data_IF_146718835267
#
_entry.id   IF_146718835267
#
_cell.length_a   1.000
_cell.length_b   1.000
_cell.length_c   1.000
_cell.angle_alpha   90.00
_cell.angle_beta   90.00
_cell.angle_gamma   90.00
#
_symmetry.space_group_name_H-M   'P 1'
#
loop_
_entity.id
_entity.type
_entity.pdbx_description
1 polymer ?
#
# COMPACT_ATOMS: atom_id res chain seq x y z
N UNK A 1 -13.31 -10.38 9.52
CA UNK A 1 -12.41 -9.16 9.28
C UNK A 1 -12.75 -9.15 7.55
N UNK A 2 -12.66 -7.87 7.17
CA UNK A 2 -12.74 -7.39 6.22
C UNK A 2 -12.09 -7.80 5.20
N UNK A 3 -12.34 -8.46 3.80
CA UNK A 3 -11.42 -8.76 2.46
C UNK A 3 -11.69 -7.88 1.52
N UNK A 4 -10.71 -7.24 0.68
CA UNK A 4 -10.66 -6.83 -0.63
C UNK A 4 -9.73 -7.16 -1.59
N UNK A 5 -10.42 -7.62 -2.32
CA UNK A 5 -9.43 -7.95 -3.58
C UNK A 5 -8.94 -6.41 -4.84
N UNK A 6 -7.70 -6.81 -4.71
CA UNK A 6 -7.37 -5.95 -6.08
C UNK A 6 -6.85 -6.50 -7.14
N UNK A 7 -7.77 -6.22 -8.20
CA UNK A 7 -7.64 -6.70 -9.74
C UNK A 7 -6.92 -5.94 -10.44
N UNK A 8 -5.32 -6.78 -10.60
CA UNK A 8 -4.36 -6.16 -11.25
C UNK A 8 -4.22 -6.63 -12.73
N UNK A 9 -3.91 -5.69 -13.77
CA UNK A 9 -4.09 -6.14 -15.18
C UNK A 9 -2.86 -6.69 -15.27
N UNK A 10 -2.85 -7.65 -16.04
CA UNK A 10 -2.07 -8.93 -16.85
C UNK A 10 -1.65 -10.02 -15.51
N UNK A 11 -1.91 -9.45 -14.19
CA UNK A 11 -0.87 -9.91 -13.31
C UNK A 11 -1.64 -11.24 -12.75
N UNK A 12 -3.07 -10.33 -12.45
CA UNK A 12 -3.79 -11.15 -11.31
C UNK A 12 -4.94 -10.86 -10.36
N UNK A 13 -5.05 -10.92 -9.14
CA UNK A 13 -6.08 -10.70 -7.95
C UNK A 13 -5.15 -10.62 -6.45
N UNK A 14 -4.83 -10.04 -5.97
CA UNK A 14 -4.23 -9.93 -4.63
C UNK A 14 -5.51 -9.81 -3.57
N UNK A 15 -5.77 -10.70 -3.01
CA UNK A 15 -6.66 -10.74 -2.10
C UNK A 15 -6.28 -10.19 -0.46
N UNK A 16 -6.74 -9.31 -0.05
CA UNK A 16 -6.22 -8.59 1.20
C UNK A 16 -7.51 -8.73 2.53
N UNK A 17 -7.07 -9.40 3.64
CA UNK A 17 -7.56 -9.37 4.77
C UNK A 17 -6.87 -8.11 5.82
N UNK A 18 -8.30 -7.48 6.36
CA UNK A 18 -7.97 -6.01 6.51
C UNK A 18 -8.23 -6.42 8.28
N UNK A 19 -7.33 -5.63 9.26
CA UNK A 19 -7.49 -5.94 10.49
C UNK A 19 -7.99 -4.76 11.35
N UNK A 20 -9.11 -4.71 11.43
CA UNK A 20 -10.36 -3.53 11.66
C UNK A 20 -9.97 -3.23 13.35
N UNK A 21 -9.79 -4.62 14.25
CA UNK A 21 -9.61 -4.92 15.34
C UNK A 21 -8.15 -3.65 16.20
N UNK A 22 -7.28 -4.01 15.27
CA UNK A 22 -6.14 -3.34 15.65
C UNK A 22 -5.66 -2.54 14.86
N UNK A 23 -6.05 -1.77 13.75
CA UNK A 23 -5.83 -0.19 12.69
C UNK A 23 -7.51 0.13 12.50
N UNK A 24 -8.45 0.47 13.17
CA UNK A 24 -9.85 0.70 13.10
C UNK A 24 -10.03 1.92 12.03
N UNK A 25 -8.74 3.21 12.24
CA UNK A 25 -9.21 4.26 11.75
C UNK A 25 -8.47 3.78 10.17
N UNK A 26 -7.51 3.32 9.83
CA UNK A 26 -6.62 2.87 8.88
C UNK A 26 -7.75 2.33 7.75
N UNK A 27 -8.16 0.82 9.07
CA UNK A 27 -8.84 -0.04 7.51
C UNK A 27 -10.29 0.94 7.09
N UNK A 28 -10.80 1.92 7.99
CA UNK A 28 -11.81 2.64 7.49
C UNK A 28 -11.46 3.44 6.36
N UNK A 29 -10.78 4.04 6.73
CA UNK A 29 -10.04 5.10 5.64
C UNK A 29 -9.82 4.27 4.43
N UNK A 30 -8.49 2.98 4.40
CA UNK A 30 -8.73 2.04 3.51
C UNK A 30 -10.14 2.02 2.31
N UNK A 31 -11.00 1.12 3.02
CA UNK A 31 -12.57 0.76 2.45
C UNK A 31 -13.10 2.18 1.98
N UNK A 32 -13.44 3.22 2.67
CA UNK A 32 -13.95 4.44 1.73
C UNK A 32 -12.83 4.28 0.91
N UNK A 33 -11.67 4.66 0.32
CA UNK A 33 -11.22 4.45 -0.61
C UNK A 33 -11.67 3.65 -1.57
N UNK A 34 -11.99 2.77 -1.11
CA UNK A 34 -12.11 1.38 -2.33
C UNK A 34 -13.64 1.83 -2.35
N UNK A 35 -14.40 2.12 -1.84
CA UNK A 35 -16.06 2.15 -2.02
C UNK A 35 -15.97 3.44 -2.91
N UNK A 36 -15.24 4.43 -2.59
CA UNK A 36 -15.55 5.23 -3.64
C UNK A 36 -14.88 5.25 -5.33
N UNK A 37 -14.35 4.30 -5.44
CA UNK A 37 -12.89 4.15 -6.63
C UNK A 37 -12.16 4.80 -6.82
N UNK A 38 -11.23 5.46 -5.84
CA UNK A 38 -10.17 5.84 -5.64
C UNK A 38 -9.10 4.98 -6.22
N UNK A 39 -8.66 3.91 -6.01
CA UNK A 39 -7.79 3.06 -6.48
C UNK A 39 -8.02 2.24 -8.15
N UNK A 40 -9.31 2.40 -8.53
CA UNK A 40 -9.44 1.81 -9.61
C UNK A 40 -8.58 3.48 -10.66
N UNK A 41 -7.98 2.61 -11.79
CA UNK A 41 -6.97 2.77 -12.50
C UNK A 41 -5.90 3.29 -11.73
N UNK A 42 -5.35 3.58 -10.51
CA UNK A 42 -3.98 3.55 -10.33
C UNK A 42 -2.83 2.46 -10.30
N UNK A 43 -1.70 3.07 -10.25
CA UNK A 43 -0.61 1.68 -10.20
C UNK A 43 0.29 1.84 -9.24
N UNK A 44 0.99 0.93 -9.52
CA UNK A 44 1.98 0.50 -8.93
C UNK A 44 3.36 1.53 -9.01
N UNK A 45 3.55 2.39 -8.35
CA UNK A 45 4.18 4.05 -9.27
C UNK A 45 5.67 3.91 -8.75
N UNK A 46 6.03 2.53 -7.56
CA UNK A 46 7.05 2.46 -6.90
C UNK A 46 7.54 0.88 -6.55
N UNK A 47 8.27 0.17 -6.70
CA UNK A 47 8.26 -0.96 -6.77
C UNK A 47 10.19 -0.96 -6.86
N UNK A 48 10.12 -1.96 -5.46
CA UNK A 48 11.27 -2.28 -4.94
C UNK A 48 11.52 -3.86 -4.55
N UNK A 49 11.83 -4.64 -5.69
CA UNK A 49 11.68 -5.73 -4.89
C UNK A 49 12.35 -6.56 -4.16
N UNK A 50 13.44 -6.32 -3.24
CA UNK A 50 14.11 -6.90 -2.20
C UNK A 50 13.30 -5.91 -0.98
N UNK A 51 12.20 -4.79 -1.32
CA UNK A 51 11.94 -4.13 0.18
C UNK A 51 10.30 -3.70 -0.21
N UNK A 52 9.61 -3.19 -1.19
CA UNK A 52 8.06 -3.25 -1.14
C UNK A 52 7.76 -2.87 -2.73
N UNK A 53 5.75 -3.01 -2.96
CA UNK A 53 5.63 -2.31 -3.76
C UNK A 53 4.73 -1.19 -3.14
N UNK A 54 4.17 0.06 -3.54
CA UNK A 54 3.99 0.75 -3.42
C UNK A 54 2.70 1.39 -4.68
N UNK A 55 1.59 1.39 -4.24
CA UNK A 55 0.75 2.14 -5.07
C UNK A 55 -0.47 3.05 -4.68
N UNK A 56 -1.63 3.34 -5.17
CA UNK A 56 -3.03 3.58 -4.71
C UNK A 56 -2.84 5.11 -5.14
N UNK A 57 -1.78 5.46 -5.70
CA UNK A 57 -1.43 7.49 -5.75
C UNK A 57 -1.37 8.15 -7.00
N UNK A 58 -1.44 7.17 -7.82
CA UNK A 58 -0.92 7.51 -8.95
C UNK A 58 -1.17 6.87 -9.94
N UNK A 59 -2.41 7.98 -11.08
CA UNK A 59 -2.41 7.60 -12.72
C UNK A 59 -1.31 7.16 -13.35
N UNK A 60 -1.64 6.36 -14.48
CA UNK A 60 -0.47 6.08 -15.82
C UNK A 60 -0.23 7.45 -16.05
N UNK A 61 0.82 7.66 -16.34
CA UNK A 61 1.33 8.95 -16.55
C UNK A 61 2.00 9.66 -15.75
N UNK A 62 1.91 9.45 -14.10
CA UNK A 62 2.31 10.02 -12.79
C UNK A 62 1.45 11.25 -12.28
N UNK A 63 -0.21 11.46 -12.94
CA UNK A 63 -0.64 11.95 -12.44
C UNK A 63 -1.34 11.85 -11.26
N UNK A 64 -0.96 12.44 -9.79
CA UNK A 64 -1.59 12.12 -8.64
C UNK A 64 -2.80 12.26 -8.25
N UNK A 65 -3.43 11.41 -7.72
CA UNK A 65 -4.99 11.51 -7.80
C UNK A 65 -5.00 12.25 -5.99
N UNK A 66 -6.30 13.47 -6.39
CA UNK A 66 -6.89 13.93 -4.97
C UNK A 66 -7.07 13.12 -3.78
N UNK A 67 -6.16 13.61 -2.98
CA UNK A 67 -7.10 12.85 -1.31
C UNK A 67 -7.77 13.61 -0.45
N UNK A 68 -8.63 13.12 0.34
CA UNK A 68 -9.31 13.13 1.67
C UNK A 68 -8.24 13.73 3.19
N UNK A 69 -8.83 14.41 3.72
CA UNK A 69 -8.14 14.95 5.09
C UNK A 69 -6.77 13.04 5.29
N UNK A 70 -5.67 13.66 5.99
CA UNK A 70 -4.87 12.46 6.76
C UNK A 70 -5.38 11.91 7.63
N UNK A 71 -5.45 11.14 8.23
CA UNK A 71 -5.39 9.86 9.08
C UNK A 71 -4.30 9.92 10.53
N UNK A 72 -4.38 9.47 11.64
CA UNK A 72 -4.18 9.35 12.54
C UNK A 72 -3.20 8.33 12.61
N UNK A 73 -1.28 7.78 12.74
CA UNK A 73 -0.66 7.00 12.53
C UNK A 73 -1.21 6.06 13.57
N UNK A 74 -1.47 4.46 13.30
CA UNK A 74 -2.03 3.55 14.16
C UNK A 74 -1.11 2.45 14.24
N UNK A 75 0.57 2.84 13.89
CA UNK A 75 1.41 1.61 13.76
C UNK A 75 2.04 1.26 15.45
N UNK A 76 1.56 1.91 16.07
CA UNK A 76 1.58 1.36 18.13
C UNK A 76 0.42 0.29 17.94
N UNK A 77 -0.09 -0.21 17.61
CA UNK A 77 -1.03 -1.61 17.08
C UNK A 77 -0.65 -2.90 17.63
N UNK A 78 0.95 -3.03 17.42
CA UNK A 78 1.28 -4.59 17.66
C UNK A 78 1.73 -5.18 16.26
N UNK A 79 1.06 -4.63 15.41
CA UNK A 79 1.48 -5.19 14.03
C UNK A 79 2.49 -4.64 13.49
N UNK A 80 3.34 -6.13 12.58
CA UNK A 80 4.67 -5.89 12.12
C UNK A 80 5.15 -5.48 10.48
N UNK A 81 5.63 -5.02 9.97
CA UNK A 81 5.95 -5.01 8.58
C UNK A 81 6.52 -6.49 8.21
N UNK A 82 6.06 -7.17 8.05
CA UNK A 82 6.74 -8.65 8.05
C UNK A 82 6.22 -9.08 6.14
N UNK A 83 6.61 -9.79 5.90
CA UNK A 83 6.51 -10.21 3.79
C UNK A 83 4.94 -10.37 3.84
N UNK A 84 4.62 -9.73 2.59
CA UNK A 84 2.76 -9.72 2.33
C UNK A 84 2.34 -9.12 3.36
N UNK A 85 2.37 -7.92 4.38
CA UNK A 85 1.84 -7.51 4.98
C UNK A 85 0.86 -5.94 4.23
N UNK A 86 0.11 -5.44 4.70
CA UNK A 86 0.40 -3.96 3.93
C UNK A 86 -0.13 -3.33 5.02
N UNK A 87 0.96 -1.80 4.51
CA UNK A 87 1.17 -0.94 5.44
C UNK A 87 0.72 0.05 4.52
N UNK A 88 0.08 1.89 5.41
CA UNK A 88 -0.15 3.16 4.85
C UNK A 88 1.17 3.46 4.62
N UNK A 89 1.19 4.25 3.48
CA UNK A 89 2.69 5.54 2.74
C UNK A 89 2.64 6.74 3.52
N UNK A 90 3.52 7.25 4.09
CA UNK A 90 3.19 8.43 4.29
C UNK A 90 4.08 9.85 4.10
N UNK A 91 3.98 10.59 4.30
CA UNK A 91 5.16 11.60 4.16
C UNK A 91 6.28 11.33 5.53
N UNK A 92 7.04 11.90 5.74
CA UNK A 92 8.08 12.22 6.79
C UNK A 92 6.99 12.70 8.55
N UNK A 93 6.09 13.15 7.89
CA UNK A 93 5.10 13.69 9.24
C UNK A 93 4.33 12.16 9.57
N UNK A 94 4.27 12.05 10.96
CA UNK A 94 3.78 10.79 11.14
C UNK A 94 2.29 10.28 11.20
N UNK A 95 2.09 11.53 10.95
CA UNK A 95 -0.46 11.59 10.82
C UNK A 95 0.01 12.08 9.65
N UNK A 96 0.75 11.79 8.48
CA UNK A 96 0.24 12.00 6.67
C UNK A 96 -0.17 11.12 6.29
N UNK A 97 -0.94 10.19 6.06
CA UNK A 97 -1.08 9.08 5.22
C UNK A 97 -2.44 9.31 5.05
N UNK A 98 -2.53 9.20 3.26
CA UNK A 98 -4.12 9.72 3.23
C UNK A 98 -4.60 8.10 2.26
N UNK A 99 -4.17 8.13 0.73
CA UNK A 99 -4.37 6.84 0.39
C UNK A 99 -3.54 5.83 0.10
N UNK A 100 -2.01 6.18 -0.26
CA UNK A 100 -1.02 5.59 -0.76
C UNK A 100 -0.56 4.39 0.07
N UNK A 101 -0.78 3.39 -0.24
CA UNK A 101 -0.18 1.87 0.51
C UNK A 101 1.07 1.47 -0.21
N UNK A 102 1.84 0.24 0.49
CA UNK A 102 2.81 -0.64 0.14
C UNK A 102 2.16 -1.92 0.61
N UNK A 103 2.99 -2.52 -0.05
CA UNK A 103 2.77 -4.28 0.71
C UNK A 103 4.78 -4.40 0.26
N UNK A 104 4.27 -5.09 2.40
CA UNK A 104 6.00 -5.42 2.36
C UNK A 104 6.40 -6.86 1.41
N UNK A 105 7.52 -6.76 0.36
CA UNK A 105 7.83 -8.06 -0.51
C UNK A 105 9.58 -8.79 1.05
N UNK A 106 9.04 -8.35 2.05
CA UNK A 106 10.29 -9.00 2.66
C UNK A 106 10.05 -8.58 4.17
N UNK A 107 10.48 -8.93 5.10
CA UNK A 107 10.02 -8.33 6.97
C UNK A 107 11.16 -7.27 6.71
N UNK A 108 10.75 -5.95 6.91
CA UNK A 108 11.32 -4.92 6.95
C UNK A 108 10.88 -4.22 8.17
N UNK A 109 12.10 -4.70 9.50
CA UNK A 109 11.54 -4.80 10.58
C UNK A 109 12.01 -3.10 10.68
N UNK A 110 12.96 -2.38 10.43
CA UNK A 110 12.96 -1.16 10.81
C UNK A 110 11.88 -0.04 9.79
N UNK A 111 10.57 -0.56 9.63
CA UNK A 111 9.50 0.09 9.82
C UNK A 111 8.61 -0.10 10.74
N UNK A 112 8.49 -0.81 11.63
CA UNK A 112 7.92 -0.90 12.75
C UNK A 112 7.71 0.23 13.76
N UNK A 113 6.96 0.21 14.09
CA UNK A 113 6.79 1.59 15.66
C UNK A 113 7.77 1.30 16.74
N UNK A 114 8.74 1.72 17.44
CA UNK A 114 9.33 2.21 18.11
C UNK A 114 9.70 3.18 19.19
N UNK A 115 8.93 4.34 18.57
CA UNK A 115 8.84 5.36 19.46
C UNK A 115 7.24 6.28 19.16
N UNK A 116 6.62 7.13 19.57
CA UNK A 116 6.00 7.77 19.38
C UNK A 116 7.05 9.64 18.96
N UNK A 117 7.80 9.09 18.21
CA UNK A 117 8.67 10.31 17.37
C UNK A 117 8.14 10.44 16.16
N UNK A 118 9.03 11.78 15.70
CA UNK A 118 8.65 11.55 14.16
C UNK A 118 9.79 10.44 13.48
N UNK A 119 10.61 9.88 13.75
CA UNK A 119 11.63 8.63 13.59
C UNK A 119 11.10 7.56 14.36
N UNK A 120 10.49 7.80 14.56
CA UNK A 120 10.06 5.98 15.67
C UNK A 120 8.36 5.36 15.26
N UNK A 121 7.90 6.40 15.25
CA UNK A 121 6.36 6.33 14.49
C UNK A 121 6.29 4.65 13.93
N UNK A 122 7.27 4.73 12.90
CA UNK A 122 6.93 3.71 11.82
C UNK A 122 5.72 3.85 11.15
N UNK A 123 5.58 2.67 10.43
CA UNK A 123 4.31 2.37 9.48
C UNK A 123 3.37 1.86 9.65
N UNK A 124 2.01 2.25 9.46
CA UNK A 124 0.74 1.02 10.04
C UNK A 124 0.55 0.19 9.41
N UNK A 125 0.86 -0.53 10.03
CA UNK A 125 0.24 -2.12 9.16
C UNK A 125 -1.04 -2.38 9.55
N UNK A 126 -2.09 -3.03 8.55
CA UNK A 126 -3.29 -2.98 9.03
C UNK A 126 -4.11 -3.89 7.68
N UNK A 127 -3.36 -4.95 7.28
CA UNK A 127 -3.90 -6.18 7.21
C UNK A 127 -2.65 -6.93 6.30
N UNK A 128 -3.05 -8.10 5.69
CA UNK A 128 -1.92 -8.91 5.08
C UNK A 128 -2.68 -9.66 3.82
N UNK A 129 -2.08 -10.17 2.84
CA UNK A 129 -2.40 -11.05 1.92
C UNK A 129 -2.70 -12.31 2.22
N UNK A 130 -3.69 -12.67 1.84
CA UNK A 130 -3.93 -14.31 1.70
C UNK A 130 -4.49 -15.25 0.89
N UNK A 131 -4.38 -14.41 -0.40
CA UNK A 131 -4.23 -14.88 -1.41
C UNK A 131 -3.73 -13.74 -2.41
N UNK A 132 -3.21 -14.55 -3.90
CA UNK A 132 -2.26 -13.75 -4.52
C UNK A 132 -1.19 -13.52 -4.16
N UNK A 133 -0.12 -14.17 -3.28
CA UNK A 133 1.36 -14.12 -3.07
C UNK A 133 1.77 -13.98 -3.95
N UNK A 134 1.66 -14.97 -5.33
CA UNK A 134 2.29 -15.35 -6.30
C UNK A 134 1.90 -13.76 -7.58
N UNK A 135 1.23 -13.08 -7.38
CA UNK A 135 0.86 -11.53 -8.52
C UNK A 135 1.56 -10.90 -7.54
N UNK A 136 1.81 -10.59 -5.79
CA UNK A 136 2.70 -9.96 -5.70
C UNK A 136 3.83 -9.95 -6.04
N UNK A 137 4.93 -11.62 -5.79
CA UNK A 137 6.21 -12.04 -6.63
C UNK A 137 6.55 -11.42 -7.88
N UNK A 138 5.54 -11.98 -8.63
CA UNK A 138 5.26 -10.94 -10.28
C UNK A 138 5.44 -9.45 -10.20
N UNK A 139 4.67 -8.90 -9.49
CA UNK A 139 4.98 -7.20 -9.59
C UNK A 139 6.49 -7.36 -8.94
N UNK A 140 6.74 -7.66 -7.70
CA UNK A 140 7.75 -7.13 -7.50
C UNK A 140 8.82 -7.24 -8.46
N UNK A 141 9.32 -8.00 -9.64
CA UNK A 141 10.09 -8.43 -10.27
C UNK A 141 9.68 -7.83 -11.52
N UNK A 142 9.25 -7.06 -11.90
CA UNK A 142 9.11 -6.32 -12.84
C UNK A 142 10.19 -5.21 -13.36
N UNK A 143 10.78 -4.63 -14.59
CA UNK A 143 11.50 -4.03 -14.56
C UNK A 143 11.28 -2.40 -14.43
N UNK A 144 12.11 -1.78 -13.51
CA UNK A 144 11.67 -0.08 -13.33
C UNK A 144 12.91 0.41 -13.96
N UNK A 145 12.47 2.26 -13.50
CA UNK A 145 13.43 3.07 -13.86
C UNK A 145 12.68 4.00 -13.47
N UNK A 146 13.11 5.34 -13.98
CA UNK A 146 13.38 7.07 -13.31
C UNK A 146 12.23 7.39 -14.36
N UNK A 147 11.56 7.83 -13.85
CA UNK A 147 10.26 8.83 -14.69
C UNK A 147 10.02 10.25 -13.72
N UNK A 148 10.12 10.98 -14.86
CA UNK A 148 10.56 12.47 -14.12
C UNK A 148 11.15 12.43 -12.82
N UNK A 149 10.77 13.22 -11.30
CA UNK A 149 11.44 12.60 -10.41
C UNK A 149 11.51 11.23 -9.33
N UNK A 150 10.80 10.48 -10.62
CA UNK A 150 10.55 9.37 -9.43
C UNK A 150 11.56 8.06 -10.13
N UNK A 151 11.74 7.41 -8.84
CA UNK A 151 12.75 6.42 -8.97
C UNK A 151 11.81 5.55 -8.96
N UNK A 152 12.87 3.89 -9.44
CA UNK A 152 12.00 2.68 -9.37
C UNK A 152 10.39 2.37 -9.19
N UNK A 153 10.06 3.26 -10.97
CA UNK A 153 9.22 2.99 -11.36
C UNK A 153 8.88 1.92 -12.37
N UNK A 154 7.59 1.38 -12.52
CA UNK A 154 7.81 0.03 -13.20
C UNK A 154 7.88 0.77 -14.90
N UNK A 155 8.54 0.20 -15.86
CA UNK A 155 8.83 0.32 -17.42
C UNK A 155 7.51 0.61 -18.11
N UNK A 156 6.88 -0.64 -17.45
CA UNK A 156 5.14 -0.99 -17.78
C UNK A 156 4.31 -0.82 -16.98
N UNK A 157 3.52 0.07 -17.16
CA UNK A 157 2.83 0.36 -15.77
C UNK A 157 1.92 -1.39 -15.40
N UNK A 158 1.97 -1.17 -14.11
CA UNK A 158 1.13 -2.27 -13.08
C UNK A 158 -0.37 -1.38 -12.58
N UNK A 159 -1.38 -1.76 -13.37
CA UNK A 159 -2.35 -1.05 -13.08
C UNK A 159 -3.48 -2.01 -11.90
N UNK A 160 -4.21 -1.46 -11.36
CA UNK A 160 -4.82 -1.35 -10.18
C UNK A 160 -6.39 -1.46 -11.10
N UNK A 161 -7.04 -2.35 -11.93
CA UNK A 161 -7.99 -2.24 -12.84
C UNK A 161 -9.47 -1.65 -11.63
N UNK A 162 -9.34 -2.60 -10.92
CA UNK A 162 -10.40 -2.26 -9.57
C UNK A 162 -9.95 -2.60 -8.48
N UNK A 163 -10.45 -2.56 -7.28
CA UNK A 163 -10.48 -2.70 -6.23
C UNK A 163 -12.08 -2.61 -5.18
N UNK A 164 -12.05 -4.05 -4.82
CA UNK A 164 -13.48 -4.29 -4.36
C UNK A 164 -13.63 -4.97 -2.76
N UNK A 165 -14.68 -4.87 -2.39
CA UNK A 165 -14.52 -5.45 -0.95
C UNK A 165 -15.47 -6.53 -1.38
N UNK A 166 -15.11 -7.55 -0.46
CA UNK A 166 -15.86 -8.84 -0.78
C UNK A 166 -16.36 -9.75 0.64
#
# INVERSE_FOLDING_TARGET
MSKVELHIAKHGIITLELDAAKAPKTVANFLAYVEKGHYNGTIFHRVIGNFMIQGGGFEPGMGQKPTDAPIENEANNGLKNDNYTIAMARTQAPHSATAQFFINVKNNDFLNHTAPSMQGWGYCVFGKVVSGTDVVDKIKGVATGRKGFHDDVPKEDVVIEKAVVI
#
